data_IF_977480771260
#
_entry.id   IF_977480771260
#
_cell.length_a   1.000
_cell.length_b   1.000
_cell.length_c   1.000
_cell.angle_alpha   90.00
_cell.angle_beta   90.00
_cell.angle_gamma   90.00
#
_symmetry.space_group_name_H-M   'P 1'
#
loop_
_entity.id
_entity.type
_entity.pdbx_description
1 polymer ?
#
# COMPACT_ATOMS: atom_id res chain seq x y z
N UNK A 1 -5.27 -9.33 -3.10
CA UNK A 1 -4.40 -8.32 -3.48
C UNK A 1 -2.67 -8.75 -3.12
N UNK A 2 -2.42 -9.31 -1.79
CA UNK A 2 -1.34 -9.34 -1.52
C UNK A 2 -0.36 -10.73 -2.78
N UNK A 3 -1.22 -11.51 -2.52
CA UNK A 3 -0.44 -12.38 -4.07
C UNK A 3 -0.46 -12.14 -5.57
N UNK A 4 -1.57 -10.93 -5.95
CA UNK A 4 -0.91 -9.82 -7.38
C UNK A 4 -0.09 -8.72 -7.12
N UNK A 5 0.52 -8.62 -5.82
CA UNK A 5 1.47 -7.29 -5.40
C UNK A 5 2.77 -7.97 -6.00
N UNK A 6 2.88 -9.72 -5.88
CA UNK A 6 3.98 -10.30 -5.45
C UNK A 6 5.26 -10.51 -4.76
N UNK A 7 6.16 -10.29 -4.73
CA UNK A 7 7.28 -10.49 -3.84
C UNK A 7 8.27 -9.37 -3.68
N UNK A 8 8.10 -8.86 -4.92
CA UNK A 8 9.21 -8.11 -5.60
C UNK A 8 9.35 -6.34 -4.93
N UNK A 9 8.71 -6.32 -3.82
CA UNK A 9 8.24 -5.14 -2.79
C UNK A 9 8.29 -5.72 -1.36
N UNK A 10 8.98 -5.24 -0.30
CA UNK A 10 9.01 -5.22 0.94
C UNK A 10 7.92 -4.68 1.93
N UNK A 11 7.33 -5.49 2.36
CA UNK A 11 6.24 -4.83 3.16
C UNK A 11 6.42 -4.57 4.33
N UNK A 12 7.13 -2.74 4.68
CA UNK A 12 7.30 -2.44 6.04
C UNK A 12 6.24 -2.00 7.00
N UNK A 13 5.24 -1.90 6.68
CA UNK A 13 4.03 -1.89 7.27
C UNK A 13 2.85 -2.34 6.80
N UNK A 14 1.95 -2.59 7.71
CA UNK A 14 0.24 -3.69 7.39
C UNK A 14 -1.13 -3.52 7.69
N UNK A 15 -1.34 -2.81 8.20
CA UNK A 15 -2.53 -2.76 9.09
C UNK A 15 -3.99 -2.74 8.38
N UNK A 16 -4.86 -3.62 8.64
CA UNK A 16 -6.14 -3.63 8.16
C UNK A 16 -7.26 -3.56 8.92
N UNK A 17 -8.39 -2.97 8.73
CA UNK A 17 -9.22 -2.01 9.42
C UNK A 17 -10.60 -3.17 8.54
N UNK A 18 -11.50 -3.97 9.58
CA UNK A 18 -12.81 -4.54 8.77
C UNK A 18 -13.82 -2.95 9.28
N UNK A 19 -14.51 -2.42 8.39
CA UNK A 19 -15.36 -1.37 8.88
C UNK A 19 -16.79 -2.72 8.48
N UNK A 20 -17.12 -2.88 9.36
CA UNK A 20 -18.19 -3.89 9.50
C UNK A 20 -19.54 -2.85 8.53
N UNK A 21 -19.73 -4.11 7.61
CA UNK A 21 -20.27 -3.82 6.58
C UNK A 21 -19.68 -3.95 5.25
N UNK A 22 -18.93 -5.38 4.87
CA UNK A 22 -19.01 -5.46 3.20
C UNK A 22 -17.60 -5.10 2.69
N UNK A 23 -16.84 -3.92 3.40
CA UNK A 23 -15.62 -3.33 2.95
C UNK A 23 -14.88 -3.07 3.87
N UNK A 24 -13.18 -3.60 3.58
CA UNK A 24 -12.22 -4.15 4.17
C UNK A 24 -11.20 -3.08 3.27
N UNK A 25 -10.74 -1.91 4.45
CA UNK A 25 -9.71 -1.01 3.72
C UNK A 25 -8.18 -1.95 4.46
N UNK A 26 -6.99 -1.47 3.69
CA UNK A 26 -5.94 -1.74 4.18
C UNK A 26 -5.04 -0.59 3.95
N UNK A 27 -4.00 -0.15 5.16
CA UNK A 27 -2.73 0.79 4.99
C UNK A 27 -1.49 -0.06 5.36
N UNK A 28 -1.23 0.43 3.78
CA UNK A 28 0.34 -0.57 3.30
C UNK A 28 0.88 0.60 3.54
N UNK A 29 2.52 0.24 3.62
CA UNK A 29 4.10 0.78 3.85
C UNK A 29 4.75 -0.04 2.94
N UNK A 30 5.15 0.21 1.33
CA UNK A 30 5.92 -0.44 0.77
C UNK A 30 7.32 0.09 0.73
N UNK A 31 8.94 -0.54 1.04
CA UNK A 31 10.14 -0.26 0.61
C UNK A 31 10.42 -0.56 -0.81
N UNK A 32 10.46 0.53 -1.68
CA UNK A 32 10.94 0.25 -2.93
C UNK A 32 12.56 -0.13 -3.53
N UNK A 33 13.07 0.10 -2.71
CA UNK A 33 14.75 -0.37 -2.73
C UNK A 33 15.38 0.35 -3.76
N UNK A 34 16.11 -0.10 -4.87
CA UNK A 34 16.27 0.34 -6.10
C UNK A 34 15.33 0.38 -7.29
N UNK A 35 13.45 0.06 -6.99
CA UNK A 35 12.85 -0.05 -7.68
C UNK A 35 12.46 1.21 -7.93
N UNK A 36 11.49 1.97 -9.17
CA UNK A 36 11.29 3.22 -9.44
C UNK A 36 9.59 3.13 -9.56
N UNK A 37 9.74 4.27 -8.93
CA UNK A 37 7.85 4.15 -8.15
C UNK A 37 6.70 4.52 -9.22
N UNK A 38 7.31 4.22 -10.67
CA UNK A 38 6.46 3.83 -11.46
C UNK A 38 6.11 2.43 -11.93
N UNK A 39 6.87 1.41 -11.56
CA UNK A 39 7.02 -0.30 -11.60
C UNK A 39 5.86 -0.15 -10.70
N UNK A 40 6.36 0.54 -9.07
CA UNK A 40 4.79 -0.07 -8.38
C UNK A 40 3.32 0.82 -8.48
N UNK A 41 2.98 1.84 -9.68
CA UNK A 41 2.00 2.21 -9.78
C UNK A 41 1.66 1.44 -10.84
N UNK A 42 2.22 0.89 -12.14
CA UNK A 42 1.81 0.00 -13.25
C UNK A 42 1.43 -1.35 -12.30
N UNK A 43 2.17 -1.84 -11.06
CA UNK A 43 1.93 -3.03 -10.07
C UNK A 43 -0.09 -2.76 -9.65
N UNK A 44 -0.12 -1.58 -8.98
CA UNK A 44 -1.00 -1.70 -8.11
C UNK A 44 -2.42 -1.53 -9.42
N UNK A 45 -2.20 -0.52 -10.59
CA UNK A 45 -2.94 -0.45 -11.53
C UNK A 45 -3.81 -1.83 -12.37
N UNK A 46 -2.23 -2.94 -12.36
CA UNK A 46 -3.11 -4.36 -12.54
C UNK A 46 -3.87 -5.18 -11.27
N UNK A 47 -3.41 -4.55 -10.40
CA UNK A 47 -4.13 -5.14 -9.41
C UNK A 47 -6.16 -4.56 -9.39
N UNK A 48 -6.21 -3.38 -9.49
CA UNK A 48 -7.24 -2.68 -9.80
C UNK A 48 -7.70 -2.63 -9.01
N UNK A 49 -7.52 -2.24 -7.65
CA UNK A 49 -8.05 -1.77 -6.05
C UNK A 49 -8.13 -0.66 -5.99
N UNK A 50 -9.29 0.46 -5.82
CA UNK A 50 -8.62 2.02 -5.43
C UNK A 50 -7.56 2.00 -4.72
N UNK A 51 -6.67 2.85 -4.78
CA UNK A 51 -5.42 3.46 -3.60
C UNK A 51 -5.84 5.02 -3.58
N UNK A 52 -5.05 5.50 -2.43
CA UNK A 52 -4.47 6.54 -2.64
C UNK A 52 -2.95 6.64 -1.79
N UNK A 53 -1.95 7.59 -2.64
CA UNK A 53 -0.90 7.71 -2.58
C UNK A 53 -0.99 8.75 -1.10
N UNK A 54 -0.79 8.39 0.30
CA UNK A 54 -0.65 9.15 1.65
C UNK A 54 0.52 8.85 2.17
N UNK A 55 1.55 8.82 1.11
CA UNK A 55 3.33 9.04 1.67
C UNK A 55 3.32 10.53 2.39
N UNK A 56 2.61 11.17 2.03
CA UNK A 56 3.06 12.80 2.50
C UNK A 56 2.03 13.12 3.70
N UNK A 57 1.22 12.38 3.70
CA UNK A 57 0.11 12.61 5.04
C UNK A 57 0.88 12.99 6.28
N UNK A 58 0.07 14.22 7.51
CA UNK A 58 0.92 14.93 8.05
C UNK A 58 0.84 13.76 9.57
N UNK A 59 -0.20 13.09 9.46
CA UNK A 59 -0.75 11.94 10.58
C UNK A 59 0.24 10.88 10.37
N UNK A 60 0.53 10.16 9.18
CA UNK A 60 1.42 8.93 8.95
C UNK A 60 3.01 9.34 9.09
N UNK A 61 3.51 10.63 9.02
CA UNK A 61 4.76 10.91 9.31
C UNK A 61 4.96 11.37 10.57
N UNK A 62 4.01 11.39 11.34
CA UNK A 62 4.14 12.45 12.96
C UNK A 62 3.95 10.55 13.91
N UNK A 63 2.78 9.54 13.22
CA UNK A 63 2.46 8.12 14.44
C UNK A 63 3.23 7.25 13.95
N UNK A 64 3.24 6.63 12.09
CA UNK A 64 3.40 5.80 12.13
C UNK A 64 4.51 5.64 11.14
N UNK A 65 5.82 6.87 10.78
CA UNK A 65 6.94 6.67 10.42
C UNK A 65 8.03 5.68 11.02
#
# INVERSE_FOLDING_TARGET
FLERLGQQFNISLFHYRNHGAAEGRVLMGLQLGSHQRSVLNAALDTIGYPYEDITNNAGYQLFLK
#
